data_IF_937920271759
#
_entry.id   IF_937920271759
#
_cell.length_a   1.000
_cell.length_b   1.000
_cell.length_c   1.000
_cell.angle_alpha   90.00
_cell.angle_beta   90.00
_cell.angle_gamma   90.00
#
_symmetry.space_group_name_H-M   'P 1'
#
loop_
_entity.id
_entity.type
_entity.pdbx_description
1 polymer ?
#
# COMPACT_ATOMS: atom_id res chain seq x y z
N UNK A 1 -15.81 -2.18 -12.00
CA UNK A 1 -15.35 -2.62 -10.21
C UNK A 1 -15.35 -1.12 -10.26
N UNK A 2 -15.67 -0.67 -8.91
CA UNK A 2 -15.16 0.65 -8.42
C UNK A 2 -14.08 0.15 -7.25
N UNK A 3 -13.21 1.53 -7.26
CA UNK A 3 -12.14 1.00 -6.70
C UNK A 3 -11.20 -0.11 -6.57
N UNK A 4 -10.69 -0.11 -8.19
CA UNK A 4 -10.11 -1.61 -8.61
C UNK A 4 -8.88 -1.80 -7.98
N UNK A 5 -8.72 -0.84 -7.37
CA UNK A 5 -7.24 -1.11 -6.03
C UNK A 5 -7.19 -2.48 -5.32
N UNK A 6 -8.41 -2.66 -5.11
CA UNK A 6 -9.28 -3.40 -3.86
C UNK A 6 -8.77 -4.90 -4.63
N UNK A 7 -8.19 -4.93 -6.00
CA UNK A 7 -7.98 -6.31 -6.43
C UNK A 7 -6.26 -6.03 -7.29
N UNK A 8 -5.49 -5.25 -6.84
CA UNK A 8 -4.45 -4.80 -7.33
C UNK A 8 -3.09 -5.97 -6.66
N UNK A 9 -3.80 -6.90 -5.95
CA UNK A 9 -2.58 -8.61 -5.57
C UNK A 9 -3.12 -9.40 -6.34
N UNK A 10 -2.08 -10.22 -7.56
CA UNK A 10 -2.60 -11.16 -8.09
C UNK A 10 -3.14 -12.45 -7.44
N UNK A 11 -2.17 -13.04 -6.20
CA UNK A 11 -2.54 -13.99 -5.46
C UNK A 11 -3.53 -13.80 -4.29
N UNK A 12 -3.97 -12.77 -4.31
CA UNK A 12 -5.22 -13.22 -3.44
C UNK A 12 -6.46 -13.60 -3.59
N UNK A 13 -6.78 -14.07 -2.86
CA UNK A 13 -7.97 -14.73 -3.14
C UNK A 13 -9.35 -14.32 -3.54
N UNK A 14 -9.21 -12.94 -3.04
CA UNK A 14 -10.33 -11.34 -3.84
C UNK A 14 -10.13 -11.49 -4.70
N UNK A 15 -8.87 -11.01 -5.62
CA UNK A 15 -8.88 -10.95 -7.02
C UNK A 15 -8.87 -11.99 -7.95
N UNK A 16 -8.15 -13.01 -7.79
CA UNK A 16 -8.61 -14.62 -8.40
C UNK A 16 -9.90 -14.72 -8.49
N UNK A 17 -10.85 -14.87 -7.47
CA UNK A 17 -12.40 -14.64 -7.76
C UNK A 17 -12.80 -13.64 -9.09
N UNK A 18 -12.99 -11.59 -8.41
CA UNK A 18 -13.11 -11.30 -8.79
C UNK A 18 -12.47 -11.37 -10.89
N UNK A 19 -11.30 -11.94 -10.88
CA UNK A 19 -10.87 -11.78 -12.29
C UNK A 19 -11.69 -13.13 -12.65
N UNK A 20 -11.90 -13.91 -12.39
CA UNK A 20 -12.58 -15.03 -12.50
C UNK A 20 -13.99 -14.88 -13.46
N UNK A 21 -14.29 -13.59 -12.35
CA UNK A 21 -15.59 -13.24 -12.90
C UNK A 21 -16.09 -12.55 -14.22
N UNK A 22 -14.80 -12.63 -15.08
CA UNK A 22 -14.12 -11.40 -16.13
C UNK A 22 -15.51 -12.12 -17.52
N UNK A 23 -15.40 -13.23 -17.38
CA UNK A 23 -16.14 -14.38 -18.42
C UNK A 23 -17.47 -13.96 -18.67
N UNK A 24 -18.04 -13.67 -17.32
CA UNK A 24 -19.34 -13.35 -17.36
C UNK A 24 -19.70 -11.69 -17.80
N UNK A 25 -19.35 -11.07 -17.93
CA UNK A 25 -19.43 -9.71 -18.37
C UNK A 25 -19.09 -9.13 -19.64
N UNK A 26 -19.62 -9.06 -20.40
CA UNK A 26 -19.51 -8.91 -21.80
C UNK A 26 -19.25 -7.35 -21.98
N UNK A 27 -19.21 -6.26 -21.00
CA UNK A 27 -18.38 -5.53 -21.58
C UNK A 27 -17.75 -5.27 -19.54
N UNK A 28 -16.35 -4.53 -19.84
CA UNK A 28 -16.06 -4.32 -18.26
C UNK A 28 -15.02 -3.18 -18.01
N UNK A 29 -15.26 -2.57 -17.18
CA UNK A 29 -14.73 -1.37 -16.84
C UNK A 29 -14.40 -1.52 -14.97
N UNK A 30 -12.97 -0.58 -15.01
CA UNK A 30 -12.54 -0.66 -13.65
C UNK A 30 -12.31 1.20 -13.54
N UNK A 31 -12.81 1.54 -12.09
CA UNK A 31 -12.40 2.87 -11.70
C UNK A 31 -11.81 2.71 -10.24
N UNK A 32 -10.77 3.82 -10.87
CA UNK A 32 -10.49 4.14 -9.57
C UNK A 32 -9.53 5.52 -9.02
N UNK A 33 -9.13 6.17 -8.28
CA UNK A 33 -8.91 7.46 -7.65
C UNK A 33 -7.19 7.12 -8.11
N UNK A 34 -6.46 6.20 -7.77
CA UNK A 34 -5.12 5.52 -8.02
C UNK A 34 -4.93 4.37 -8.59
N UNK A 35 -5.07 3.97 -9.69
CA UNK A 35 -4.47 2.71 -9.96
C UNK A 35 -3.28 2.12 -9.78
N UNK A 36 -2.08 3.19 -9.54
CA UNK A 36 -0.76 2.73 -8.89
C UNK A 36 -1.06 2.95 -7.16
N UNK A 37 -0.74 2.04 -6.48
CA UNK A 37 -1.03 2.95 -4.82
C UNK A 37 0.68 2.62 -4.30
N UNK A 38 1.47 1.37 -4.40
CA UNK A 38 2.28 1.05 -4.05
C UNK A 38 3.69 0.60 -4.89
N UNK A 39 3.18 0.34 -6.30
CA UNK A 39 4.11 0.34 -7.19
C UNK A 39 3.90 -0.10 -8.69
N UNK A 40 4.18 0.36 -9.85
CA UNK A 40 3.48 -0.40 -11.20
C UNK A 40 3.14 -1.81 -11.56
N UNK A 41 3.24 -2.63 -10.37
CA UNK A 41 2.87 -3.73 -10.39
C UNK A 41 1.30 -4.43 -10.18
N UNK A 42 1.13 -3.29 -9.42
CA UNK A 42 -0.72 -3.25 -9.01
C UNK A 42 -1.57 -2.91 -10.55
N UNK A 43 -0.62 -3.02 -11.30
CA UNK A 43 -1.52 -2.85 -12.63
C UNK A 43 -2.05 -3.96 -13.03
N UNK A 44 -1.19 -5.06 -13.19
CA UNK A 44 -1.29 -6.05 -13.73
C UNK A 44 -2.87 -6.97 -13.64
N UNK A 45 -2.93 -7.15 -12.32
CA UNK A 45 -4.53 -7.83 -11.64
C UNK A 45 -5.60 -7.19 -12.23
N UNK A 46 -5.29 -5.57 -12.47
CA UNK A 46 -6.65 -4.08 -12.39
C UNK A 46 -6.69 -4.96 -14.26
N UNK A 47 -5.66 -4.51 -14.45
CA UNK A 47 -5.66 -4.88 -16.11
C UNK A 47 -6.36 -6.19 -16.52
N UNK A 48 -5.75 -7.10 -16.00
CA UNK A 48 -6.11 -8.82 -16.44
C UNK A 48 -7.72 -8.71 -15.85
N UNK A 49 -8.55 -8.11 -15.42
CA UNK A 49 -9.73 -8.29 -15.25
C UNK A 49 -10.28 -7.45 -16.56
N UNK A 50 -10.22 -6.31 -17.14
CA UNK A 50 -10.64 -5.81 -18.43
C UNK A 50 -9.94 -6.80 -19.49
N UNK A 51 -8.98 -7.07 -19.95
CA UNK A 51 -8.35 -8.06 -20.62
C UNK A 51 -7.16 -8.57 -20.43
N UNK A 52 -6.84 -9.72 -20.22
CA UNK A 52 -5.32 -10.19 -19.64
C UNK A 52 -4.47 -10.03 -20.65
N UNK A 53 -4.71 -9.41 -22.21
CA UNK A 53 -3.75 -9.14 -23.35
C UNK A 53 -3.74 -8.04 -23.28
N UNK A 54 -4.01 -6.61 -22.45
CA UNK A 54 -3.76 -5.85 -22.73
C UNK A 54 -2.31 -4.90 -22.11
N UNK A 55 -1.72 -5.64 -21.56
CA UNK A 55 -0.26 -5.45 -21.26
C UNK A 55 0.97 -6.69 -21.80
N UNK A 56 0.07 -7.32 -22.95
CA UNK A 56 1.14 -8.33 -23.44
C UNK A 56 2.07 -9.46 -22.31
N UNK A 57 1.58 -9.74 -21.45
CA UNK A 57 1.81 -10.83 -20.20
C UNK A 57 0.71 -11.52 -19.78
N UNK A 58 0.78 -12.81 -20.13
CA UNK A 58 -0.74 -13.63 -19.41
C UNK A 58 -0.46 -14.37 -17.96
N UNK A 59 0.85 -14.30 -17.73
CA UNK A 59 2.04 -13.87 -16.30
C UNK A 59 2.08 -13.13 -15.63
N UNK A 60 1.99 -12.92 -14.04
CA UNK A 60 2.17 -12.11 -13.01
C UNK A 60 3.90 -12.37 -12.83
N UNK A 61 4.32 -13.20 -13.15
CA UNK A 61 5.82 -13.40 -13.28
C UNK A 61 6.92 -12.70 -14.36
N UNK A 62 6.26 -12.74 -15.71
CA UNK A 62 6.71 -12.18 -16.57
C UNK A 62 6.48 -10.93 -16.50
N UNK A 63 5.25 -10.61 -16.55
CA UNK A 63 4.87 -9.39 -16.14
C UNK A 63 6.15 -8.29 -15.32
N UNK A 64 6.29 -8.93 -14.17
CA UNK A 64 6.98 -8.48 -13.12
C UNK A 64 8.81 -8.45 -13.32
N UNK A 65 8.99 -9.62 -13.70
CA UNK A 65 10.61 -9.81 -14.66
C UNK A 65 10.90 -8.72 -15.49
N UNK A 66 9.41 -8.05 -16.41
CA UNK A 66 10.00 -7.43 -17.39
C UNK A 66 9.87 -5.71 -16.77
N UNK A 67 9.04 -5.06 -15.68
CA UNK A 67 8.88 -4.32 -15.44
C UNK A 67 9.58 -3.40 -13.86
N UNK A 68 10.15 -4.92 -13.41
CA UNK A 68 10.61 -4.66 -12.12
C UNK A 68 12.11 -5.15 -12.00
N UNK A 69 13.62 -4.74 -11.38
CA UNK A 69 14.58 -4.98 -10.93
C UNK A 69 14.31 -5.62 -9.50
N UNK A 70 14.85 -6.80 -9.45
CA UNK A 70 14.93 -8.17 -8.37
C UNK A 70 16.48 -7.90 -8.25
N UNK A 71 16.83 -8.05 -6.96
CA UNK A 71 17.94 -8.31 -5.98
C UNK A 71 17.49 -9.71 -5.10
N UNK A 72 18.42 -10.74 -5.43
CA UNK A 72 18.59 -12.31 -4.28
C UNK A 72 19.10 -11.32 -2.79
N UNK A 73 18.65 -11.62 -1.51
CA UNK A 73 19.04 -11.61 -0.29
C UNK A 73 18.91 -12.45 0.09
N UNK A 74 20.13 -12.71 0.87
CA UNK A 74 20.38 -14.20 1.72
C UNK A 74 20.03 -13.70 3.05
N UNK A 75 19.15 -14.50 3.77
CA UNK A 75 18.60 -14.61 5.02
C UNK A 75 18.63 -15.41 5.65
N UNK A 76 20.31 -16.00 5.42
CA UNK A 76 21.27 -17.36 5.97
C UNK A 76 20.76 -18.47 5.57
N UNK A 77 19.58 -19.57 5.89
CA UNK A 77 19.45 -20.84 5.22
C UNK A 77 18.67 -20.06 3.94
N UNK A 78 18.03 -19.39 3.22
CA UNK A 78 17.32 -18.97 2.54
C UNK A 78 17.72 -18.04 1.40
N UNK A 79 17.57 -17.76 0.20
CA UNK A 79 17.58 -16.44 -0.21
C UNK A 79 16.07 -16.18 -0.61
N UNK A 80 16.15 -15.21 -1.11
CA UNK A 80 14.64 -14.37 -0.77
C UNK A 80 15.09 -13.21 -2.37
N UNK A 81 14.34 -13.48 -3.50
CA UNK A 81 14.36 -12.18 -4.27
C UNK A 81 12.74 -10.79 -3.91
N UNK A 82 13.85 -9.79 -3.70
CA UNK A 82 12.82 -8.63 -3.17
C UNK A 82 13.25 -7.25 -4.54
N UNK A 83 12.19 -6.42 -4.80
CA UNK A 83 12.06 -5.34 -5.45
C UNK A 83 13.22 -4.80 -5.31
N UNK A 84 13.91 -4.07 -5.88
CA UNK A 84 14.76 -2.98 -5.28
C UNK A 84 14.45 -1.58 -6.27
N UNK A 85 13.67 -2.25 -7.48
CA UNK A 85 13.19 -0.98 -8.39
C UNK A 85 12.27 -1.03 -9.58
N UNK A 86 12.03 -0.13 -10.62
CA UNK A 86 10.92 -0.64 -11.75
C UNK A 86 12.21 0.07 -13.24
N UNK A 87 11.78 -0.80 -14.25
CA UNK A 87 11.81 -0.54 -15.73
C UNK A 87 10.88 -0.78 -16.19
N UNK A 88 11.57 0.40 -17.81
CA UNK A 88 10.52 0.25 -18.84
C UNK A 88 9.43 0.40 -18.42
N UNK A 89 9.32 1.73 -17.34
CA UNK A 89 7.65 2.66 -17.39
C UNK A 89 7.21 3.09 -18.36
N UNK A 90 7.72 3.88 -19.66
CA UNK A 90 7.38 4.80 -20.47
C UNK A 90 6.73 3.38 -21.46
N UNK A 91 7.23 2.10 -21.31
CA UNK A 91 6.39 0.93 -22.25
C UNK A 91 5.13 0.35 -21.72
N UNK A 92 4.92 0.68 -20.35
CA UNK A 92 4.11 0.17 -20.17
C UNK A 92 3.25 1.42 -19.85
N UNK A 93 3.64 2.66 -19.67
CA UNK A 93 2.74 3.73 -19.57
C UNK A 93 1.52 3.66 -21.38
N UNK A 94 2.85 3.75 -22.26
CA UNK A 94 2.31 3.80 -23.47
C UNK A 94 1.14 2.54 -24.08
N UNK A 95 1.65 1.30 -22.93
CA UNK A 95 0.46 0.08 -23.30
C UNK A 95 -1.03 0.61 -22.35
N UNK A 96 -0.80 1.21 -21.97
CA UNK A 96 -2.29 1.41 -21.11
C UNK A 96 -3.50 2.91 -21.49
N UNK A 97 -2.01 3.63 -21.97
CA UNK A 97 -3.23 5.04 -23.01
C UNK A 97 -4.27 4.71 -23.83
N UNK A 98 -4.21 3.79 -24.66
CA UNK A 98 -5.04 3.59 -24.98
C UNK A 98 -6.39 2.74 -24.84
N UNK A 99 -6.72 2.45 -23.51
CA UNK A 99 -7.51 2.03 -23.15
C UNK A 99 -7.65 2.54 -21.42
N UNK A 100 -7.32 3.69 -21.43
CA UNK A 100 -6.99 4.33 -19.98
C UNK A 100 -7.65 5.64 -19.99
N UNK A 101 -8.72 6.16 -19.18
CA UNK A 101 -8.55 7.37 -19.53
C UNK A 101 -8.62 8.16 -18.00
N UNK A 102 -7.67 9.58 -17.98
CA UNK A 102 -7.47 10.45 -16.69
C UNK A 102 -8.18 11.35 -16.71
N UNK A 103 -8.95 12.06 -15.47
CA UNK A 103 -9.66 12.83 -15.25
C UNK A 103 -9.08 13.61 -13.87
N UNK A 104 -8.33 15.18 -14.11
CA UNK A 104 -7.84 15.55 -12.96
C UNK A 104 -9.32 16.14 -12.41
N UNK A 105 -9.26 16.67 -11.14
CA UNK A 105 -10.48 17.13 -10.29
C UNK A 105 -9.94 18.74 -10.63
N UNK A 106 -8.68 19.51 -11.19
CA UNK A 106 -8.80 20.66 -11.30
C UNK A 106 -8.90 20.95 -12.45
N UNK A 107 -8.87 19.91 -13.68
CA UNK A 107 -9.32 20.08 -14.96
C UNK A 107 -10.91 20.38 -15.08
N UNK A 108 -12.11 19.60 -14.10
CA UNK A 108 -13.22 19.44 -14.20
C UNK A 108 -13.68 19.98 -13.61
N UNK A 109 -13.85 20.99 -12.03
CA UNK A 109 -14.12 20.99 -11.37
C UNK A 109 -13.73 22.40 -10.71
N UNK A 110 -14.43 23.62 -10.98
CA UNK A 110 -14.17 24.84 -9.83
C UNK A 110 -14.59 24.65 -8.41
N UNK A 111 -12.96 24.09 -7.54
CA UNK A 111 -13.15 23.65 -6.34
C UNK A 111 -12.00 25.15 -5.53
N UNK A 112 -12.40 25.81 -4.75
CA UNK A 112 -11.61 26.41 -3.87
C UNK A 112 -10.48 25.47 -3.37
N UNK A 113 -9.17 26.42 -3.24
CA UNK A 113 -8.24 26.01 -2.65
C UNK A 113 -8.13 25.01 -1.31
N UNK A 114 -7.02 23.98 -1.51
CA UNK A 114 -7.27 23.40 -0.14
C UNK A 114 -6.57 24.08 0.91
N UNK A 115 -7.33 24.08 2.41
CA UNK A 115 -6.86 25.09 3.09
C UNK A 115 -6.40 23.48 4.27
N UNK A 116 -5.29 23.63 4.65
CA UNK A 116 -4.73 23.09 6.12
C UNK A 116 -4.99 23.63 6.93
N UNK A 117 -5.27 23.37 8.04
CA UNK A 117 -5.13 23.73 9.25
C UNK A 117 -4.51 22.92 9.97
N UNK A 118 -3.60 23.07 11.25
CA UNK A 118 -3.28 22.56 12.59
C UNK A 118 -3.99 22.67 13.60
N UNK A 119 -4.95 21.86 14.30
CA UNK A 119 -5.31 21.88 15.87
C UNK A 119 -4.08 21.32 16.31
N UNK A 120 -3.88 21.89 17.48
CA UNK A 120 -3.18 21.65 18.52
C UNK A 120 -3.97 21.23 19.67
N UNK A 121 -3.74 19.70 20.18
CA UNK A 121 -4.54 19.78 21.07
C UNK A 121 -3.92 18.93 22.26
N UNK A 122 -3.58 19.37 23.60
CA UNK A 122 -2.85 18.72 24.28
C UNK A 122 -3.54 17.24 25.29
N UNK A 123 -2.58 16.95 25.73
CA UNK A 123 -3.16 15.15 26.01
C UNK A 123 -3.16 15.74 27.61
N UNK A 124 -4.70 14.95 28.21
CA UNK A 124 -4.73 14.84 29.75
C UNK A 124 -3.61 14.05 30.24
N UNK A 125 -3.75 14.67 32.03
CA UNK A 125 -2.60 14.22 32.72
C UNK A 125 -2.27 12.90 32.86
N UNK A 126 -3.36 11.87 32.94
CA UNK A 126 -2.71 10.71 32.63
C UNK A 126 -2.33 10.01 31.36
N UNK A 127 -2.87 10.23 30.50
CA UNK A 127 -2.62 9.98 28.97
C UNK A 127 -0.96 10.81 28.79
N UNK A 128 -0.25 11.79 29.35
CA UNK A 128 0.78 12.15 29.66
C UNK A 128 1.91 11.18 29.75
N UNK A 129 1.64 11.00 31.13
CA UNK A 129 2.15 10.48 31.83
C UNK A 129 2.23 8.91 31.28
N UNK A 130 1.84 8.47 30.89
CA UNK A 130 1.58 6.67 30.09
C UNK A 130 2.72 7.04 28.41
N UNK A 131 2.00 7.98 28.06
CA UNK A 131 2.53 8.67 26.67
C UNK A 131 4.64 8.87 26.80
N UNK A 132 5.16 9.47 27.84
CA UNK A 132 6.19 9.43 28.62
C UNK A 132 7.38 8.44 28.97
N UNK A 133 6.18 7.59 29.58
CA UNK A 133 7.29 6.30 30.49
C UNK A 133 7.39 5.14 29.22
N UNK A 134 5.85 5.53 28.01
CA UNK A 134 6.39 4.67 27.13
C UNK A 134 7.41 4.88 26.05
N UNK A 135 7.54 6.51 25.71
CA UNK A 135 8.72 7.02 25.21
C UNK A 135 9.81 6.50 25.80
N UNK A 136 9.72 6.98 27.02
CA UNK A 136 11.29 6.63 27.72
C UNK A 136 11.59 4.72 27.30
N UNK A 137 11.03 3.76 27.72
CA UNK A 137 10.76 2.71 27.77
C UNK A 137 11.13 2.52 26.03
N UNK A 138 10.65 2.84 24.84
CA UNK A 138 10.93 3.09 23.59
C UNK A 138 12.84 3.10 23.32
N UNK A 139 12.68 4.39 23.71
CA UNK A 139 13.76 4.75 23.85
C UNK A 139 15.00 4.37 24.27
N UNK A 140 15.22 3.60 25.33
CA UNK A 140 16.35 2.77 25.78
C UNK A 140 16.43 1.41 25.27
N UNK A 141 15.68 0.87 24.43
CA UNK A 141 15.55 -0.17 23.37
C UNK A 141 16.24 0.15 22.46
N UNK A 142 16.13 1.61 21.65
CA UNK A 142 17.38 1.82 20.82
C UNK A 142 18.51 1.70 20.97
N UNK A 143 18.64 2.54 22.64
CA UNK A 143 20.03 3.31 22.47
C UNK A 143 21.01 1.74 22.82
N UNK A 144 20.97 0.52 23.10
CA UNK A 144 21.66 -0.55 23.24
C UNK A 144 21.50 -1.90 23.03
N UNK A 145 20.61 -2.17 21.70
CA UNK A 145 20.69 -3.31 20.95
C UNK A 145 20.07 -3.29 19.79
N UNK A 146 20.59 -4.42 18.89
CA UNK A 146 19.96 -4.22 17.26
C UNK A 146 18.37 -4.51 17.71
N UNK A 147 17.00 -3.01 17.29
CA UNK A 147 15.67 -3.94 17.46
C UNK A 147 15.43 -4.22 16.13
N UNK A 148 14.53 -5.23 16.48
CA UNK A 148 13.88 -5.60 14.81
C UNK A 148 12.92 -4.27 14.52
N UNK A 149 12.77 -4.38 13.10
CA UNK A 149 11.59 -3.12 12.48
C UNK A 149 10.51 -3.42 13.21
N UNK A 150 10.13 -4.65 13.37
CA UNK A 150 8.70 -5.04 13.95
C UNK A 150 8.85 -4.75 15.05
N UNK A 151 9.60 -4.50 16.53
CA UNK A 151 9.55 -4.39 17.92
C UNK A 151 9.49 -2.35 17.53
N UNK A 152 10.04 -1.78 16.72
CA UNK A 152 10.07 -0.15 16.36
C UNK A 152 8.68 -0.09 16.33
N UNK A 153 7.83 -0.92 15.09
CA UNK A 153 6.87 -0.34 14.71
C UNK A 153 5.76 -0.45 15.83
N UNK A 154 6.03 -1.99 16.33
CA UNK A 154 4.47 -2.47 17.59
C UNK A 154 4.71 -0.77 18.47
N UNK A 155 6.30 -0.21 19.05
CA UNK A 155 6.00 0.62 20.16
C UNK A 155 5.56 2.38 19.50
N UNK A 156 5.35 2.29 17.88
CA UNK A 156 5.35 3.73 17.49
C UNK A 156 3.77 3.46 17.61
N UNK A 157 3.09 2.05 16.98
CA UNK A 157 1.66 2.02 17.56
C UNK A 157 0.97 2.60 18.63
N UNK A 158 1.55 1.50 19.57
CA UNK A 158 1.53 2.01 21.04
C UNK A 158 1.18 3.65 21.72
N UNK A 159 2.57 4.34 21.18
CA UNK A 159 2.63 5.66 21.10
C UNK A 159 0.99 6.55 20.77
N UNK A 160 0.45 5.84 19.33
CA UNK A 160 0.01 6.26 18.63
C UNK A 160 -1.72 6.24 19.48
N UNK A 161 -1.83 4.68 19.97
CA UNK A 161 -2.99 4.59 20.30
C UNK A 161 -3.32 5.35 21.88
N UNK A 162 -2.03 5.68 22.38
CA UNK A 162 -2.31 6.90 23.77
C UNK A 162 -2.39 8.04 23.38
N UNK A 163 -1.79 8.60 22.42
CA UNK A 163 -2.51 9.52 21.72
C UNK A 163 -4.20 9.57 21.62
N UNK A 164 -4.64 8.86 21.11
CA UNK A 164 -5.65 8.72 20.76
C UNK A 164 -6.68 8.51 21.77
N UNK A 165 -6.02 8.21 22.97
CA UNK A 165 -7.23 7.98 23.90
C UNK A 165 -7.59 6.59 24.06
N UNK A 166 -6.87 5.53 23.34
CA UNK A 166 -7.00 3.99 23.31
C UNK A 166 -6.10 3.27 24.03
N UNK A 167 -6.04 3.00 24.93
CA UNK A 167 -4.52 2.36 25.11
C UNK A 167 -5.27 1.02 26.28
N UNK A 168 -4.86 -0.28 25.49
CA UNK A 168 -5.19 -1.28 26.57
C UNK A 168 -4.13 -1.78 26.32
N UNK A 169 -3.76 -2.02 27.45
CA UNK A 169 -2.56 -3.22 28.05
C UNK A 169 -2.27 -4.46 28.18
N UNK A 170 -1.30 -5.09 27.85
CA UNK A 170 -1.63 -6.59 27.70
C UNK A 170 -1.89 -7.30 28.92
N UNK A 171 -2.25 -6.67 30.07
CA UNK A 171 -3.26 -7.79 31.16
C UNK A 171 -4.92 -7.98 30.46
N UNK A 172 -5.11 -6.97 29.15
CA UNK A 172 -6.30 -6.63 28.42
C UNK A 172 -7.22 -5.42 29.66
N UNK A 173 -6.50 -4.82 30.81
CA UNK A 173 -7.48 -3.56 31.25
C UNK A 173 -6.79 -1.90 30.08
N UNK A 174 -8.03 -1.54 29.96
CA UNK A 174 -8.00 -0.17 29.39
C UNK A 174 -7.52 1.44 30.32
#
# INVERSE_FOLDING_TARGET
>A
IDESTTIKTPTAKRTRNIVGLRELAKYRRILTGSPVTNSPLDLFAQCAFLDPWYLDHQSFYTFRARYSIMKSINLGSRSVNVVTGYRNLGELSAKIQPFSERVLKDDCLDLPKKTYMKRMVTMTGPQEKVYKEMKKYAMAQLDGKSVTTSTVMVQLMRLHQITCGHFTADDGSV
#
